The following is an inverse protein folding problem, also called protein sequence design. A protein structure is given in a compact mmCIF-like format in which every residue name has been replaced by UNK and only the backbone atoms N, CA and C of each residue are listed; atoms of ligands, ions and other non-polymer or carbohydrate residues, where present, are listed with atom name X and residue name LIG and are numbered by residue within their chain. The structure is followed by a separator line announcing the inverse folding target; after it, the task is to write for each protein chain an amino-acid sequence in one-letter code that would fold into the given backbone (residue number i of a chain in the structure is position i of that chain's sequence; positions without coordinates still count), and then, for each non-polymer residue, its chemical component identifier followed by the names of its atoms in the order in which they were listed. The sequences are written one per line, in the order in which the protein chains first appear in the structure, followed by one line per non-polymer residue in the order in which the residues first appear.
data_IF_508798071832
#
_entry.id   IF_508798071832
#
_cell.length_a   1.000
_cell.length_b   1.000
_cell.length_c   1.000
_cell.angle_alpha   90.00
_cell.angle_beta   90.00
_cell.angle_gamma   90.00
#
_symmetry.space_group_name_H-M   'P 1'
#
loop_
_entity.id
_entity.type
_entity.pdbx_description
1 polymer ?
#
# COMPACT_ATOMS: atom_id res chain seq x y z
N UNK A 1 4.76 -1.22 -17.09
CA UNK A 1 3.24 -1.18 -17.06
C UNK A 1 2.71 -1.19 -16.15
N UNK A 2 2.79 -2.48 -14.82
CA UNK A 2 2.04 -2.19 -13.63
C UNK A 2 2.61 -0.96 -12.78
N UNK A 3 3.38 -0.21 -12.86
CA UNK A 3 4.04 0.96 -12.08
C UNK A 3 2.69 2.03 -12.22
N UNK A 4 3.00 2.13 -13.67
CA UNK A 4 2.06 3.57 -14.22
C UNK A 4 0.58 3.11 -13.81
N UNK A 5 -0.25 1.78 -13.67
CA UNK A 5 -1.51 1.67 -13.29
C UNK A 5 -1.62 2.47 -11.10
N UNK A 6 -0.70 2.75 -11.02
CA UNK A 6 -0.64 2.85 -9.74
C UNK A 6 -0.45 4.95 -9.45
N UNK A 7 -0.32 5.50 -10.76
CA UNK A 7 -0.99 6.64 -11.03
C UNK A 7 -2.65 6.56 -11.74
N UNK A 8 -3.36 5.79 -11.21
CA UNK A 8 -4.72 5.72 -12.23
C UNK A 8 -5.61 6.16 -10.66
N UNK A 9 -5.52 5.40 -9.59
CA UNK A 9 -5.75 5.67 -7.94
C UNK A 9 -6.08 7.65 -7.99
N UNK A 10 -4.72 8.05 -7.94
CA UNK A 10 -3.92 9.25 -8.06
C UNK A 10 -4.87 10.21 -8.92
N UNK A 11 -5.00 9.98 -10.44
CA UNK A 11 -5.82 10.51 -11.40
C UNK A 11 -7.14 10.90 -11.19
N UNK A 12 -8.18 9.39 -10.69
CA UNK A 12 -9.26 9.22 -9.73
C UNK A 12 -9.48 10.04 -9.01
N UNK A 13 -8.75 10.22 -7.92
CA UNK A 13 -8.73 11.09 -6.27
C UNK A 13 -8.92 12.47 -6.76
N UNK A 14 -8.10 12.78 -7.96
CA UNK A 14 -7.87 14.09 -8.11
C UNK A 14 -8.77 14.83 -9.04
N UNK A 15 -9.81 13.78 -10.33
CA UNK A 15 -10.75 14.25 -10.83
C UNK A 15 -12.00 14.39 -9.58
N UNK A 16 -11.86 13.66 -8.76
CA UNK A 16 -12.81 13.85 -7.76
C UNK A 16 -12.79 14.73 -6.79
N UNK A 17 -12.07 15.62 -7.22
CA UNK A 17 -11.12 16.48 -6.06
C UNK A 17 -11.10 16.43 -4.59
N UNK A 18 -10.56 14.61 -4.16
CA UNK A 18 -10.40 14.24 -2.78
C UNK A 18 -8.55 15.64 -3.21
N UNK A 19 -8.72 15.45 -1.47
CA UNK A 19 -7.38 16.38 -1.41
C UNK A 19 -6.31 15.13 -1.06
N UNK A 20 -5.13 15.40 -2.06
CA UNK A 20 -4.09 14.53 -2.25
C UNK A 20 -3.24 14.32 -1.03
N UNK A 21 -3.06 15.39 -0.19
CA UNK A 21 -2.09 15.54 0.64
C UNK A 21 -2.58 14.70 1.74
N UNK A 22 -4.00 14.74 2.14
CA UNK A 22 -4.58 13.17 3.38
C UNK A 22 -4.62 11.83 2.63
N UNK A 23 -4.27 11.35 1.48
CA UNK A 23 -4.18 10.53 0.76
C UNK A 23 -2.78 9.73 1.26
N UNK A 24 -1.66 10.32 2.04
CA UNK A 24 -0.25 10.53 2.02
C UNK A 24 -0.15 9.27 2.82
N UNK A 25 -0.93 9.19 4.06
CA UNK A 25 -0.69 8.21 4.84
C UNK A 25 -0.99 6.36 4.28
N UNK A 26 -1.95 6.44 3.73
CA UNK A 26 -2.27 5.69 2.71
C UNK A 26 -1.54 5.25 1.73
N UNK A 27 -1.15 5.37 1.01
CA UNK A 27 -0.20 5.76 -0.12
C UNK A 27 1.16 4.66 0.71
N UNK A 28 1.33 5.59 1.75
CA UNK A 28 2.30 4.74 2.44
C UNK A 28 1.97 3.53 2.65
N UNK A 29 1.28 3.35 4.02
CA UNK A 29 0.62 1.96 3.63
C UNK A 29 0.62 1.12 2.61
N UNK A 30 0.20 1.24 1.40
CA UNK A 30 0.03 0.38 0.41
C UNK A 30 1.63 0.07 -0.17
N UNK A 31 2.67 0.97 -0.07
CA UNK A 31 3.91 1.40 -0.52
C UNK A 31 4.60 -0.10 0.42
N UNK A 32 4.31 0.01 2.03
CA UNK A 32 5.04 -0.58 2.64
C UNK A 32 4.41 -2.02 2.96
N UNK A 33 3.01 -2.28 2.84
CA UNK A 33 2.53 -3.58 2.52
C UNK A 33 2.77 -4.03 1.42
N UNK A 34 3.06 -4.12 0.59
CA UNK A 34 3.48 -4.74 -0.46
C UNK A 34 5.03 -5.13 -0.83
N UNK A 35 5.64 -4.10 -0.54
CA UNK A 35 7.39 -4.55 0.21
C UNK A 35 7.38 -5.46 0.55
N UNK A 36 6.77 -5.72 1.89
CA UNK A 36 7.16 -6.49 2.96
C UNK A 36 6.35 -7.75 2.60
N UNK A 37 5.14 -7.94 1.64
CA UNK A 37 4.42 -9.15 1.91
C UNK A 37 4.78 -9.80 0.39
N UNK A 38 5.59 -9.38 -0.35
CA UNK A 38 6.25 -9.98 -1.51
C UNK A 38 7.27 -10.98 -0.63
N UNK A 39 8.43 -10.50 0.08
CA UNK A 39 9.15 -11.62 0.90
C UNK A 39 8.62 -12.92 0.97
N UNK A 40 7.83 -12.75 2.07
CA UNK A 40 7.47 -14.25 2.71
C UNK A 40 6.71 -15.06 1.35
N UNK A 41 6.12 -14.37 0.50
CA UNK A 41 5.15 -14.83 -0.63
C UNK A 41 6.37 -15.20 -2.07
N UNK A 42 7.28 -14.91 -1.80
CA UNK A 42 8.53 -15.73 -3.09
C UNK A 42 9.18 -16.63 -1.85
N UNK A 43 9.45 -16.58 -0.63
CA UNK A 43 9.96 -17.63 -0.18
C UNK A 43 9.50 -18.90 -0.20
N UNK A 44 7.97 -18.56 0.54
CA UNK A 44 6.89 -19.41 -0.38
C UNK A 44 6.98 -20.48 -1.39
N UNK A 45 7.22 -19.61 -2.50
CA UNK A 45 7.53 -19.81 -3.68
C UNK A 45 8.23 -21.02 -4.62
N UNK A 46 9.54 -20.67 -3.62
CA UNK A 46 10.86 -21.20 -3.51
C UNK A 46 10.59 -22.70 -2.88
N UNK A 47 10.09 -22.91 -1.91
CA UNK A 47 10.09 -23.92 -0.96
C UNK A 47 8.72 -24.57 -1.83
N UNK A 48 7.66 -24.10 -1.89
CA UNK A 48 6.73 -25.02 -2.19
C UNK A 48 5.78 -24.62 -3.32
N UNK A 49 6.46 -24.31 -4.36
CA UNK A 49 5.65 -23.24 -5.84
C UNK A 49 4.45 -22.95 -5.27
N UNK A 50 3.51 -22.61 -6.20
CA UNK A 50 2.22 -21.79 -6.02
C UNK A 50 1.32 -22.01 -4.91
N UNK A 51 1.67 -23.52 -4.24
CA UNK A 51 0.50 -23.43 -3.00
C UNK A 51 1.45 -22.63 -2.13
N UNK A 52 3.06 -22.90 -1.98
CA UNK A 52 3.56 -21.98 -0.14
C UNK A 52 3.43 -20.57 -1.04
N UNK A 53 3.74 -20.06 -2.43
CA UNK A 53 3.43 -18.58 -2.13
C UNK A 53 2.02 -18.29 -2.20
N UNK A 54 1.11 -19.09 -1.94
CA UNK A 54 -0.34 -18.24 -1.17
C UNK A 54 -0.30 -18.22 -0.36
N UNK A 55 0.30 -19.10 0.84
CA UNK A 55 0.42 -19.48 2.57
C UNK A 55 1.37 -18.22 2.50
N UNK A 56 2.44 -18.25 2.02
CA UNK A 56 3.75 -16.92 1.61
C UNK A 56 3.15 -15.58 1.96
N UNK A 57 1.97 -15.33 1.00
CA UNK A 57 1.24 -14.01 0.69
C UNK A 57 -0.07 -13.63 1.83
N UNK A 58 -0.58 -14.93 1.85
CA UNK A 58 -1.74 -14.40 3.01
C UNK A 58 -0.56 -14.23 4.35
N UNK A 59 0.68 -15.11 4.74
CA UNK A 59 1.03 -15.11 6.48
C UNK A 59 1.78 -13.58 6.48
N UNK A 60 1.96 -13.36 4.94
CA UNK A 60 3.13 -11.75 4.60
C UNK A 60 2.02 -10.72 4.62
N UNK A 61 0.76 -10.82 3.98
CA UNK A 61 -0.20 -10.06 4.02
C UNK A 61 -0.77 -9.36 5.95
N UNK A 62 -0.89 -10.24 6.38
CA UNK A 62 -1.00 -9.91 8.00
C UNK A 62 0.54 -9.91 8.64
N UNK A 63 1.73 -9.67 8.02
CA UNK A 63 2.65 -9.45 9.09
C UNK A 63 2.71 -7.76 8.28
N UNK A 64 2.89 -7.88 6.86
CA UNK A 64 2.88 -6.16 6.63
C UNK A 64 1.30 -5.62 6.91
N UNK A 65 1.04 -5.74 6.90
CA UNK A 65 -0.77 -5.22 7.14
C UNK A 65 -0.34 -4.44 8.75
N UNK A 66 0.54 -4.85 9.49
CA UNK A 66 0.41 -4.30 10.90
C UNK A 66 2.03 -3.72 11.38
N UNK A 67 3.08 -4.06 9.73
CA UNK A 67 4.28 -3.10 9.78
C UNK A 67 3.45 -1.57 9.01
N UNK A 68 2.69 -2.27 8.25
CA UNK A 68 2.39 -0.88 7.10
C UNK A 68 1.31 0.63 7.73
N UNK A 69 0.81 -0.76 8.58
CA UNK A 69 -0.23 0.08 9.82
C UNK A 69 0.61 0.98 10.97
N UNK A 70 1.36 0.58 11.35
CA UNK A 70 1.91 1.50 11.81
C UNK A 70 2.48 2.88 11.43
N UNK A 71 3.00 2.84 10.47
CA UNK A 71 3.24 3.62 9.22
C UNK A 71 2.48 4.57 9.00
N UNK A 72 1.28 4.05 8.41
CA UNK A 72 0.34 4.93 8.52
C UNK A 72 -0.55 5.57 9.81
N UNK A 73 -0.05 4.70 10.69
CA UNK A 73 -0.50 5.62 12.26
C UNK A 73 0.09 6.57 12.20
N UNK A 74 1.25 6.43 12.20
CA UNK A 74 2.63 7.81 13.00
C UNK A 74 2.19 8.84 11.59
N UNK A 75 2.21 8.58 10.76
CA UNK A 75 1.91 9.88 9.83
C UNK A 75 0.94 10.72 9.51
N UNK A 76 -0.52 10.11 10.04
CA UNK A 76 -1.77 10.18 10.23
C UNK A 76 -1.25 11.12 11.69
N UNK A 77 -0.93 10.74 12.73
CA UNK A 77 -0.91 11.37 14.14
C UNK A 77 0.38 12.52 13.69
N UNK A 78 1.32 12.74 12.80
CA UNK A 78 1.81 13.38 12.17
C UNK A 78 1.05 15.16 11.57
N UNK A 79 0.71 14.69 10.94
CA UNK A 79 -0.08 15.48 10.28
C UNK A 79 -1.25 16.16 10.92
N UNK A 80 -1.64 15.09 11.50
CA UNK A 80 -2.72 15.83 12.81
C UNK A 80 -2.29 16.84 13.89
N UNK A 81 -0.67 16.97 14.14
CA UNK A 81 0.17 17.43 15.24
C UNK A 81 0.18 18.57 14.40
N UNK A 82 0.66 18.56 13.11
CA UNK A 82 0.45 20.04 12.40
C UNK A 82 -0.89 20.42 11.72
N UNK A 83 -1.86 20.28 12.57
CA UNK A 83 -3.25 20.98 12.22
C UNK A 83 -3.45 20.57 10.98
N UNK A 84 -3.37 19.59 9.96
CA UNK A 84 -3.68 18.89 8.93
C UNK A 84 -5.02 18.05 9.16
N UNK A 85 -5.68 18.20 8.90
CA UNK A 85 -6.89 18.06 9.98
C UNK A 85 -6.98 16.38 8.71
N UNK A 86 -6.32 15.08 9.18
CA UNK A 86 -6.68 13.93 8.57
C UNK A 86 -7.15 12.90 8.43
N UNK A 87 -8.69 13.84 8.63
CA UNK A 87 -9.96 12.66 8.85
C UNK A 87 -10.31 12.51 7.13
N UNK A 88 -9.72 11.00 6.78
CA UNK A 88 -9.86 10.67 5.31
C UNK A 88 -10.81 10.37 5.06
N UNK A 89 -11.37 10.32 3.73
CA UNK A 89 -13.18 9.67 3.45
C UNK A 89 -12.09 8.57 2.92
N UNK A 90 -13.42 7.57 3.04
CA UNK A 90 -13.62 6.25 2.81
C UNK A 90 -13.01 6.35 1.29
N UNK A 91 -12.95 7.08 0.61
CA UNK A 91 -12.77 6.75 -0.80
C UNK A 91 -11.45 6.82 -1.60
N UNK A 92 -11.07 8.40 -0.43
CA UNK A 92 -9.07 8.60 -0.23
C UNK A 92 -8.42 7.60 0.43
N UNK A 93 -8.39 6.85 1.13
CA UNK A 93 -8.27 6.10 1.83
C UNK A 93 -8.44 4.81 0.96
N UNK A 94 -9.06 4.19 0.11
CA UNK A 94 -9.27 3.41 -0.48
C UNK A 94 -7.97 3.24 -2.49
N UNK A 95 -8.59 4.19 -2.31
CA UNK A 95 -7.44 4.94 -3.51
C UNK A 95 -5.99 5.09 -3.62
N UNK A 96 -5.93 5.48 -1.89
CA UNK A 96 -4.30 5.18 -1.62
C UNK A 96 -3.93 4.41 -1.47
N UNK A 97 -4.60 3.44 -0.66
CA UNK A 97 -4.23 2.31 -0.64
C UNK A 97 -4.04 1.71 -2.04
N UNK A 98 -4.73 1.41 -2.62
CA UNK A 98 -4.15 0.86 -4.33
C UNK A 98 -3.33 1.89 -4.70
N UNK A 99 -3.32 2.88 -4.66
CA UNK A 99 -2.29 3.45 -5.66
C UNK A 99 -0.43 3.25 -5.09
N UNK A 100 -0.82 2.93 -3.86
CA UNK A 100 0.37 2.60 -3.12
C UNK A 100 1.09 1.37 -3.34
N UNK A 101 -0.20 0.08 -3.06
CA UNK A 101 0.28 -1.39 -3.70
C UNK A 101 0.77 -1.51 -5.37
N UNK A 102 0.06 -0.88 -6.21
CA UNK A 102 0.40 -0.89 -7.66
C UNK A 102 1.87 -0.05 -7.88
N UNK A 103 2.39 0.73 -7.51
CA UNK A 103 3.49 2.00 -7.23
C UNK A 103 4.43 1.11 -7.11
N UNK A 104 4.37 -0.29 -5.91
CA UNK A 104 4.95 -1.15 -5.79
C UNK A 104 5.44 -2.66 -6.84
N UNK A 105 4.03 -2.14 -7.91
CA UNK A 105 4.55 -3.55 -8.93
C UNK A 105 5.21 -3.22 -9.98
N UNK A 106 6.73 -2.51 -9.73
CA UNK A 106 7.59 -2.05 -10.80
C UNK A 106 8.39 -3.22 -10.24
N UNK A 107 8.76 -3.55 -8.89
CA UNK A 107 9.25 -4.75 -8.42
C UNK A 107 9.14 -5.91 -8.55
N UNK A 108 8.06 -6.27 -8.65
CA UNK A 108 7.35 -7.47 -9.02
C UNK A 108 8.22 -7.87 -10.68
N UNK A 109 8.70 -6.68 -11.44
CA UNK A 109 9.13 -7.15 -12.95
C UNK A 109 11.17 -7.68 -12.71
N UNK A 110 11.54 -7.72 -11.51
CA UNK A 110 12.67 -7.78 -11.41
C UNK A 110 13.35 -9.37 -10.48
N UNK A 111 12.02 -10.09 -10.63
CA UNK A 111 11.52 -11.37 -9.75
C UNK A 111 11.26 -12.13 -11.34
#
# INVERSE_FOLDING_TARGET
IIFALGFIPILIAYFLRIDLKKMLPDIIFGITDNLVLVIPAIIGAELFGAAGALIGAVVGNAISDAIAGYFEGNISEFLHSRGIDATRTVLGASLGKMSGCLLVGIFLIFF
#
